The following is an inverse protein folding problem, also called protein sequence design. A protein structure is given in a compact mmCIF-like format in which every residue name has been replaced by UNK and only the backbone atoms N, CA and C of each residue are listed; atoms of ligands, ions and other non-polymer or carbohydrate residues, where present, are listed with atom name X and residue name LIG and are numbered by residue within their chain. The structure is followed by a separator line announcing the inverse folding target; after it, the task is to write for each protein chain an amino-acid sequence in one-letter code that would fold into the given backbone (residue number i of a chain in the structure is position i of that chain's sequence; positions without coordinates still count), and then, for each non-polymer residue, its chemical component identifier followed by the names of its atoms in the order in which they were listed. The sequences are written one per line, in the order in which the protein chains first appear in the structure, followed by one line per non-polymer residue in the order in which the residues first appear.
data_IF_391228107655
#
_entry.id   IF_391228107655
#
_cell.length_a   1.000
_cell.length_b   1.000
_cell.length_c   1.000
_cell.angle_alpha   90.00
_cell.angle_beta   90.00
_cell.angle_gamma   90.00
#
_symmetry.space_group_name_H-M   'P 1'
#
loop_
_entity.id
_entity.type
_entity.pdbx_description
1 polymer ?
#
# COMPACT_ATOMS: atom_id res chain seq x y z
N UNK A 1 8.07 -16.45 4.70
CA UNK A 1 6.55 -16.77 4.60
C UNK A 1 5.50 -15.81 5.70
N UNK A 2 6.28 -15.04 5.77
CA UNK A 2 5.85 -14.14 7.24
C UNK A 2 6.48 -12.56 6.74
N UNK A 3 5.48 -11.54 5.65
CA UNK A 3 5.82 -10.42 5.60
C UNK A 3 4.62 -10.09 4.90
N UNK A 4 3.69 -10.50 4.31
CA UNK A 4 2.92 -9.98 3.30
C UNK A 4 1.83 -9.04 3.97
N UNK A 5 1.04 -8.75 4.97
CA UNK A 5 0.50 -8.28 5.72
C UNK A 5 0.81 -6.72 7.00
N UNK A 6 0.29 -6.09 5.90
CA UNK A 6 0.81 -4.75 7.10
C UNK A 6 -0.68 -4.48 7.72
N UNK A 7 -0.57 -3.63 8.68
CA UNK A 7 -1.95 -3.44 9.40
C UNK A 7 -1.70 -1.88 9.70
N UNK A 8 -2.49 -0.80 8.76
CA UNK A 8 -2.53 0.12 8.55
C UNK A 8 -3.86 0.45 9.37
N UNK A 9 -3.77 1.89 9.73
CA UNK A 9 -4.70 2.48 10.66
C UNK A 9 -5.32 3.78 9.32
N UNK A 10 -6.66 3.20 9.21
CA UNK A 10 -7.44 4.94 8.60
C UNK A 10 -8.36 5.12 9.16
N UNK A 11 -7.86 6.52 9.55
CA UNK A 11 -9.28 7.02 10.58
C UNK A 11 -8.54 6.40 11.84
N UNK A 12 -9.82 6.28 12.76
CA UNK A 12 -10.04 5.31 13.52
C UNK A 12 -9.99 3.85 14.11
N UNK A 13 -10.00 3.28 12.50
CA UNK A 13 -10.08 2.20 12.54
C UNK A 13 -8.59 1.02 11.77
N UNK A 14 -8.53 0.67 12.75
CA UNK A 14 -7.28 -1.07 12.00
C UNK A 14 -7.84 -1.42 10.87
N UNK A 15 -7.18 -1.74 10.30
CA UNK A 15 -7.40 -2.25 8.70
C UNK A 15 -5.59 -3.28 8.12
N UNK A 16 -6.22 -4.90 8.35
CA UNK A 16 -5.18 -5.57 7.51
C UNK A 16 -5.11 -5.23 6.47
N UNK A 17 -4.15 -5.16 5.57
CA UNK A 17 -3.69 -4.46 4.36
C UNK A 17 -2.85 -6.48 3.73
N UNK A 18 -3.04 -6.96 2.92
CA UNK A 18 -2.23 -7.93 2.29
C UNK A 18 -1.46 -7.39 0.77
N UNK A 19 -0.68 -7.90 0.65
CA UNK A 19 0.27 -7.84 -0.16
C UNK A 19 -0.36 -8.28 -1.73
N UNK A 20 -1.07 -8.97 -1.58
CA UNK A 20 -1.58 -9.74 -2.91
C UNK A 20 -3.04 -8.87 -3.06
N UNK A 21 -3.61 -7.61 -2.61
CA UNK A 21 -4.62 -6.65 -2.09
C UNK A 21 -4.52 -5.84 -2.94
N UNK A 22 -3.09 -5.74 -3.21
CA UNK A 22 -2.80 -4.07 -3.19
C UNK A 22 -2.47 -4.55 -4.90
N UNK A 23 -3.16 -3.47 -6.15
CA UNK A 23 -3.21 -3.61 -7.30
C UNK A 23 -2.29 -1.63 -7.41
N UNK A 24 -0.75 -2.35 -8.27
CA UNK A 24 0.15 -0.84 -8.68
C UNK A 24 -0.67 -0.17 -9.74
N UNK A 25 -0.99 1.16 -9.36
CA UNK A 25 -1.73 2.18 -10.51
C UNK A 25 -0.28 2.53 -11.13
N UNK A 26 0.50 3.30 -10.59
CA UNK A 26 1.45 4.27 -11.09
C UNK A 26 3.05 4.05 -9.86
N UNK A 27 4.23 4.52 -10.73
CA UNK A 27 5.05 5.01 -9.76
C UNK A 27 4.85 6.70 -9.79
N UNK A 28 5.04 7.31 -8.15
CA UNK A 28 4.88 8.43 -8.12
C UNK A 28 5.87 9.12 -8.68
N UNK A 29 7.19 8.76 -7.95
CA UNK A 29 8.33 9.16 -7.76
C UNK A 29 9.44 8.75 -7.71
N UNK A 30 10.76 8.55 -7.74
CA UNK A 30 11.76 8.26 -8.01
C UNK A 30 12.58 9.36 -7.25
N UNK A 31 13.61 8.83 -6.12
CA UNK A 31 14.63 9.81 -5.40
C UNK A 31 16.09 8.20 -5.37
N UNK A 32 16.63 9.64 -4.05
CA UNK A 32 17.76 8.82 -4.43
C UNK A 32 18.01 7.87 -3.16
N UNK A 33 16.50 7.32 -2.87
CA UNK A 33 16.10 6.73 -1.62
C UNK A 33 15.52 5.35 -2.13
N UNK A 34 15.10 5.18 -3.20
CA UNK A 34 14.17 4.48 -3.61
C UNK A 34 13.00 4.95 -4.45
N UNK A 35 12.10 4.09 -4.81
CA UNK A 35 11.12 4.66 -5.86
C UNK A 35 9.36 4.06 -4.77
N UNK A 36 8.69 5.04 -5.00
CA UNK A 36 7.36 5.40 -3.69
C UNK A 36 6.22 4.79 -5.33
N UNK A 37 5.36 3.92 -5.41
CA UNK A 37 4.09 3.66 -6.21
C UNK A 37 3.09 3.94 -5.52
N UNK A 38 2.40 4.48 -6.23
CA UNK A 38 1.19 4.49 -6.23
C UNK A 38 0.04 3.13 -6.37
N UNK A 39 -0.33 2.71 -4.54
CA UNK A 39 -0.78 1.66 -5.07
C UNK A 39 -2.61 1.75 -4.47
N UNK A 40 -3.27 0.60 -4.70
CA UNK A 40 -4.97 0.92 -4.86
C UNK A 40 -5.33 -0.52 -3.67
N UNK A 41 -5.46 -0.42 -2.52
CA UNK A 41 -6.70 -1.49 -2.18
C UNK A 41 -7.59 -1.83 -2.38
N UNK A 42 -7.85 -3.32 -3.13
CA UNK A 42 -8.93 -3.68 -3.80
C UNK A 42 -10.23 -3.48 -2.86
N UNK A 43 -9.49 -3.96 -1.82
CA UNK A 43 -11.01 -4.23 -0.72
C UNK A 43 -11.69 -3.52 -0.14
N UNK A 44 -11.11 -2.36 -0.28
CA UNK A 44 -11.30 -1.10 0.50
C UNK A 44 -11.45 0.51 -0.15
N UNK A 45 -10.71 0.04 -1.95
CA UNK A 45 -10.81 0.96 -3.28
C UNK A 45 -9.85 1.87 -2.35
N UNK A 46 -9.22 1.49 -1.48
CA UNK A 46 -7.93 2.59 -1.39
C UNK A 46 -6.98 3.26 -1.31
N UNK A 47 -6.84 4.67 -2.36
CA UNK A 47 -5.47 4.87 -2.49
C UNK A 47 -4.33 4.80 -1.18
N UNK A 48 -2.98 4.38 -1.42
CA UNK A 48 -1.63 4.55 -0.77
C UNK A 48 -0.35 4.63 -1.71
N UNK A 49 0.33 5.53 -0.89
CA UNK A 49 1.86 5.70 -0.98
C UNK A 49 2.47 4.68 -0.78
N UNK A 50 3.13 3.70 -1.31
CA UNK A 50 4.22 2.53 -0.63
C UNK A 50 5.60 2.85 -1.32
N UNK A 51 6.19 2.94 -0.05
CA UNK A 51 7.93 2.47 -0.27
C UNK A 51 8.60 0.99 0.07
#
# INVERSE_FOLDING_TARGET
DLDSKACVTIGEKKCEVKADDLEQICELGRGAYGVVDKMRHVPSELIMAVK
#
